data_IF_990220374849
#
_entry.id   IF_990220374849
#
_cell.length_a   1.000
_cell.length_b   1.000
_cell.length_c   1.000
_cell.angle_alpha   90.00
_cell.angle_beta   90.00
_cell.angle_gamma   90.00
#
_symmetry.space_group_name_H-M   'P 1'
#
loop_
_entity.id
_entity.type
_entity.pdbx_description
1 polymer ?
#
# COMPACT_ATOMS: atom_id res chain seq x y z
N UNK A 1 -60.42 -19.45 2.18
CA UNK A 1 -59.43 -18.22 1.56
C UNK A 1 -58.07 -18.88 3.01
N UNK A 2 -57.14 -19.54 2.70
CA UNK A 2 -55.94 -20.10 3.24
C UNK A 2 -55.20 -21.01 2.72
N UNK A 3 -54.62 -20.02 1.52
CA UNK A 3 -53.36 -20.92 0.79
C UNK A 3 -52.64 -19.48 0.55
N UNK A 4 -52.84 -18.87 0.49
CA UNK A 4 -52.11 -17.20 0.75
C UNK A 4 -50.61 -17.11 1.93
N UNK A 5 -51.07 -17.49 2.47
CA UNK A 5 -50.20 -16.90 4.25
C UNK A 5 -48.93 -18.30 4.12
N UNK A 6 -49.14 -19.36 3.79
CA UNK A 6 -48.16 -20.13 3.59
C UNK A 6 -47.44 -20.02 2.66
N UNK A 7 -47.71 -19.62 1.44
CA UNK A 7 -46.61 -19.59 0.40
C UNK A 7 -45.72 -18.05 0.99
N UNK A 8 -46.30 -16.79 1.54
CA UNK A 8 -45.74 -16.28 2.12
C UNK A 8 -44.29 -15.61 3.32
N UNK A 9 -44.75 -16.88 4.09
CA UNK A 9 -43.69 -17.53 5.20
C UNK A 9 -42.66 -18.35 4.24
N UNK A 10 -43.05 -19.28 3.42
CA UNK A 10 -41.90 -19.77 2.45
C UNK A 10 -41.30 -19.55 1.69
N UNK A 11 -41.86 -18.34 1.00
CA UNK A 11 -40.92 -16.98 0.42
C UNK A 11 -40.14 -16.43 1.12
N UNK A 12 -39.70 -15.76 2.47
CA UNK A 12 -39.20 -15.00 3.17
C UNK A 12 -38.19 -16.18 3.10
N UNK A 13 -38.15 -17.64 4.00
CA UNK A 13 -37.25 -18.25 4.29
C UNK A 13 -36.40 -18.55 2.84
N UNK A 14 -36.79 -18.66 1.83
CA UNK A 14 -36.49 -18.58 0.57
C UNK A 14 -35.24 -17.52 0.29
N UNK A 15 -35.81 -16.61 0.71
CA UNK A 15 -35.26 -15.25 -0.03
C UNK A 15 -34.06 -14.71 1.64
N UNK A 16 -34.06 -15.36 2.41
CA UNK A 16 -33.06 -15.49 3.44
C UNK A 16 -31.75 -16.83 2.85
N UNK A 17 -31.97 -17.20 2.35
CA UNK A 17 -30.67 -18.33 2.36
C UNK A 17 -29.88 -18.35 0.90
N UNK A 18 -30.22 -17.43 0.33
CA UNK A 18 -29.42 -16.94 -1.06
C UNK A 18 -28.93 -15.12 -1.16
N UNK A 19 -28.07 -15.34 -0.07
CA UNK A 19 -27.13 -14.16 -0.17
C UNK A 19 -26.35 -14.60 0.01
N UNK A 20 -25.47 -15.33 -1.20
CA UNK A 20 -24.67 -15.41 -1.36
C UNK A 20 -23.55 -14.15 -1.19
N UNK A 21 -23.13 -13.85 -0.06
CA UNK A 21 -22.26 -12.88 0.73
C UNK A 21 -21.13 -12.78 -0.66
N UNK A 22 -21.10 -12.12 -1.31
CA UNK A 22 -19.96 -11.94 -2.04
C UNK A 22 -18.58 -12.08 -1.36
N UNK A 23 -17.23 -12.93 -1.98
CA UNK A 23 -16.21 -13.19 -1.35
C UNK A 23 -15.28 -12.06 -1.37
N UNK A 24 -15.92 -10.97 -1.90
CA UNK A 24 -15.40 -9.36 -1.56
C UNK A 24 -15.85 -8.53 -0.30
N UNK A 25 -17.32 -8.96 0.03
CA UNK A 25 -18.16 -8.48 1.34
C UNK A 25 -17.26 -9.16 2.39
N UNK A 26 -17.10 -10.49 2.46
CA UNK A 26 -16.44 -11.38 3.34
C UNK A 26 -15.27 -11.29 3.64
N UNK A 27 -14.53 -10.84 2.59
CA UNK A 27 -12.79 -10.34 2.91
C UNK A 27 -13.03 -9.01 3.79
N UNK A 28 -13.50 -7.97 3.15
CA UNK A 28 -13.35 -6.76 3.73
C UNK A 28 -14.06 -6.89 5.02
N UNK A 29 -15.47 -7.45 5.74
CA UNK A 29 -15.61 -7.56 7.21
C UNK A 29 -14.49 -7.99 8.00
N UNK A 30 -13.74 -9.17 7.50
CA UNK A 30 -12.48 -9.10 7.59
C UNK A 30 -11.34 -8.59 8.38
N UNK A 31 -10.94 -8.09 7.21
CA UNK A 31 -9.91 -6.51 7.07
C UNK A 31 -10.35 -5.59 8.05
N UNK A 32 -11.71 -5.18 8.11
CA UNK A 32 -12.26 -4.41 9.22
C UNK A 32 -12.02 -4.76 10.49
N UNK A 33 -12.41 -5.86 10.65
CA UNK A 33 -12.50 -7.12 12.30
C UNK A 33 -11.30 -6.41 12.53
N UNK A 34 -10.18 -7.19 11.77
CA UNK A 34 -8.48 -6.97 11.92
C UNK A 34 -8.13 -5.94 12.19
N UNK A 35 -8.59 -4.33 11.82
CA UNK A 35 -7.95 -3.10 11.70
C UNK A 35 -9.02 -2.57 13.17
N UNK A 36 -9.78 -2.93 13.79
CA UNK A 36 -10.42 -1.94 14.76
C UNK A 36 -10.17 -3.18 16.11
N UNK A 37 -10.05 -4.54 16.22
CA UNK A 37 -10.47 -5.71 17.46
C UNK A 37 -8.52 -5.72 17.31
N UNK A 38 -7.51 -5.31 18.23
CA UNK A 38 -6.48 -5.65 18.66
C UNK A 38 -5.97 -6.90 18.73
N UNK A 39 -7.01 -7.32 19.51
CA UNK A 39 -7.16 -9.07 20.20
C UNK A 39 -7.18 -10.16 18.88
N UNK A 40 -8.08 -10.14 18.08
CA UNK A 40 -8.19 -10.48 16.46
C UNK A 40 -7.07 -10.40 16.25
N UNK A 41 -6.61 -9.37 15.44
CA UNK A 41 -5.49 -9.01 15.17
C UNK A 41 -3.85 -10.01 16.02
N UNK A 42 -3.97 -9.73 16.96
CA UNK A 42 -3.03 -10.69 17.53
C UNK A 42 -3.02 -11.95 17.18
N UNK A 43 -4.15 -13.04 17.23
CA UNK A 43 -4.20 -14.08 17.40
C UNK A 43 -4.57 -14.03 15.24
N UNK A 44 -4.53 -13.24 14.83
CA UNK A 44 -4.33 -13.31 13.25
C UNK A 44 -2.90 -13.74 13.07
N UNK A 45 -2.29 -12.96 13.44
CA UNK A 45 -0.64 -12.07 13.77
C UNK A 45 0.14 -13.73 13.85
N UNK A 46 -0.18 -14.54 14.94
CA UNK A 46 0.03 -16.22 15.08
C UNK A 46 0.04 -16.80 14.10
N UNK A 47 -0.63 -16.52 12.95
CA UNK A 47 -0.97 -17.67 11.85
C UNK A 47 -1.34 -17.15 10.30
N UNK A 48 -0.89 -16.10 10.09
CA UNK A 48 -0.53 -15.16 9.36
C UNK A 48 0.55 -15.45 8.63
N UNK A 49 0.58 -14.86 7.22
CA UNK A 49 2.03 -14.36 6.16
C UNK A 49 2.25 -13.22 6.50
N UNK A 50 3.85 -13.10 6.31
CA UNK A 50 4.77 -11.88 6.49
C UNK A 50 5.47 -11.76 5.21
N UNK A 51 5.27 -10.74 5.00
CA UNK A 51 6.86 -9.90 3.66
C UNK A 51 7.34 -9.35 4.66
N UNK A 52 8.73 -9.19 4.60
CA UNK A 52 9.90 -9.07 5.13
C UNK A 52 10.81 -7.91 4.58
N UNK A 53 10.64 -6.80 5.19
CA UNK A 53 11.73 -5.35 4.75
C UNK A 53 12.92 -5.15 5.69
N UNK A 54 13.78 -4.89 5.09
CA UNK A 54 14.76 -3.89 6.11
C UNK A 54 15.28 -2.69 5.36
N UNK A 55 14.71 -1.37 6.23
CA UNK A 55 14.85 -0.26 5.94
C UNK A 55 14.64 0.68 4.53
N UNK A 56 12.75 -0.53 4.14
CA UNK A 56 11.94 0.06 3.95
C UNK A 56 12.30 -0.80 2.53
N UNK A 57 13.26 -1.60 2.02
CA UNK A 57 13.32 -2.52 0.86
C UNK A 57 12.94 -3.54 1.16
N UNK A 58 11.92 -4.51 0.51
CA UNK A 58 11.45 -5.93 0.58
C UNK A 58 12.61 -6.73 0.24
N UNK A 59 12.51 -7.86 1.27
CA UNK A 59 13.14 -9.08 0.56
C UNK A 59 12.75 -9.87 -0.70
N UNK A 60 13.46 -9.79 -1.76
CA UNK A 60 12.96 -10.19 -3.36
C UNK A 60 13.48 -11.69 -3.53
N UNK A 61 13.08 -12.58 -4.32
CA UNK A 61 13.89 -13.47 -4.79
C UNK A 61 13.68 -13.69 -6.57
N UNK A 62 15.08 -14.36 -7.11
CA UNK A 62 15.28 -13.70 -8.11
C UNK A 62 14.66 -15.16 -8.75
N UNK A 63 13.45 -15.23 -9.18
CA UNK A 63 13.20 -16.67 -9.77
C UNK A 63 13.09 -16.42 -11.82
N UNK A 64 13.71 -16.72 -12.03
CA UNK A 64 13.82 -16.44 -13.97
C UNK A 64 14.70 -15.19 -13.91
N UNK A 65 13.60 -14.17 -14.97
CA UNK A 65 13.55 -13.06 -14.92
C UNK A 65 12.78 -12.02 -14.02
N UNK A 66 12.22 -12.45 -13.22
CA UNK A 66 10.81 -12.20 -12.56
C UNK A 66 11.79 -12.20 -10.94
N UNK A 67 11.19 -11.01 -9.51
CA UNK A 67 11.24 -10.69 -8.77
C UNK A 67 10.03 -11.27 -8.12
N UNK A 68 10.33 -12.13 -7.02
CA UNK A 68 8.65 -12.97 -5.96
C UNK A 68 9.56 -12.17 -4.64
N UNK A 69 8.30 -11.88 -3.93
CA UNK A 69 8.16 -11.60 -2.65
C UNK A 69 8.18 -12.63 -1.83
N UNK A 70 8.64 -13.84 -1.16
CA UNK A 70 8.44 -15.01 -0.23
C UNK A 70 7.50 -14.12 0.80
N UNK A 71 6.45 -15.31 1.35
CA UNK A 71 5.81 -15.28 2.10
C UNK A 71 6.23 -16.16 3.14
N UNK A 72 6.71 -15.17 4.17
CA UNK A 72 7.07 -16.18 5.63
C UNK A 72 5.59 -16.34 6.97
N UNK A 73 5.53 -17.76 7.50
CA UNK A 73 4.59 -17.98 8.66
C UNK A 73 5.38 -17.43 9.71
N UNK A 74 4.32 -17.47 10.53
CA UNK A 74 4.91 -16.47 11.96
C UNK A 74 6.00 -17.77 12.49
N UNK A 75 5.22 -18.68 12.51
CA UNK A 75 6.28 -20.01 13.51
C UNK A 75 7.99 -19.72 12.43
N UNK A 76 7.72 -19.77 10.92
CA UNK A 76 9.11 -19.62 10.26
C UNK A 76 9.87 -18.22 10.94
N UNK A 77 8.72 -17.01 10.88
CA UNK A 77 9.68 -15.77 11.11
C UNK A 77 10.34 -15.85 12.64
N UNK A 78 9.40 -16.57 14.06
CA UNK A 78 9.83 -16.55 15.18
C UNK A 78 11.56 -17.05 15.27
N UNK A 79 11.70 -18.25 14.54
CA UNK A 79 12.58 -18.78 14.15
C UNK A 79 13.67 -18.41 13.71
N UNK A 80 13.58 -17.23 13.13
CA UNK A 80 14.44 -16.56 12.03
C UNK A 80 14.80 -15.15 12.69
N UNK A 81 13.75 -14.75 13.92
CA UNK A 81 14.16 -13.29 14.67
C UNK A 81 14.81 -14.04 15.86
N UNK A 82 14.94 -15.33 16.25
CA UNK A 82 15.18 -15.75 17.62
C UNK A 82 17.21 -16.45 17.14
N UNK A 83 16.82 -16.77 15.92
CA UNK A 83 18.54 -16.85 15.17
C UNK A 83 19.05 -15.69 15.08
N UNK A 84 18.74 -14.89 14.89
CA UNK A 84 19.35 -12.91 14.63
C UNK A 84 18.98 -12.34 15.97
N UNK A 85 19.11 -13.06 17.26
CA UNK A 85 18.87 -12.52 18.82
C UNK A 85 17.96 -11.61 18.55
N UNK A 86 16.63 -11.23 18.08
CA UNK A 86 15.98 -10.43 18.28
C UNK A 86 14.66 -11.30 19.17
N UNK A 87 14.28 -9.78 19.92
CA UNK A 87 13.20 -10.32 20.23
C UNK A 87 11.52 -10.69 19.43
N UNK A 88 11.26 -11.78 19.50
CA UNK A 88 9.72 -12.20 18.88
C UNK A 88 8.61 -11.17 19.18
N UNK A 89 8.51 -10.35 20.41
CA UNK A 89 8.05 -9.35 20.44
C UNK A 89 7.62 -8.74 19.41
N UNK A 90 8.70 -8.61 18.40
CA UNK A 90 8.45 -7.72 17.47
C UNK A 90 7.97 -7.88 16.32
N UNK A 91 7.51 -9.28 16.00
CA UNK A 91 5.94 -9.14 15.47
C UNK A 91 5.19 -8.32 15.61
N UNK A 92 4.55 -7.53 16.67
CA UNK A 92 3.73 -6.92 17.26
C UNK A 92 4.09 -5.59 16.15
N UNK A 93 5.11 -5.37 15.64
CA UNK A 93 5.57 -3.95 15.02
C UNK A 93 4.92 -4.09 13.42
N UNK A 94 4.94 -5.78 13.17
CA UNK A 94 3.91 -5.81 11.93
C UNK A 94 3.07 -5.00 11.34
N UNK A 95 2.30 -4.49 9.98
CA UNK A 95 1.49 -3.93 9.72
C UNK A 95 1.10 -4.87 8.72
N UNK A 96 -0.66 -4.86 8.37
CA UNK A 96 -1.62 -5.64 8.37
C UNK A 96 -1.49 -4.78 6.91
N UNK A 97 -1.36 -5.62 5.85
CA UNK A 97 -1.15 -5.22 4.11
C UNK A 97 -2.40 -5.88 3.51
N UNK A 98 -3.33 -6.73 3.91
CA UNK A 98 -4.43 -7.73 3.04
C UNK A 98 -4.44 -8.70 3.98
N UNK A 99 -5.53 -9.45 3.21
CA UNK A 99 -5.81 -10.77 3.45
C UNK A 99 -6.61 -11.57 2.52
N UNK A 100 -6.52 -12.91 2.11
CA UNK A 100 -6.82 -14.15 1.46
C UNK A 100 -8.33 -13.99 1.61
N UNK A 101 -8.68 -14.66 0.68
CA UNK A 101 -10.07 -15.06 0.67
C UNK A 101 -10.60 -16.18 1.78
N UNK A 102 -9.61 -17.15 2.11
CA UNK A 102 -10.03 -18.19 3.44
C UNK A 102 -9.13 -17.71 4.78
N UNK A 103 -9.71 -15.75 4.88
CA UNK A 103 -8.96 -14.92 6.01
C UNK A 103 -7.93 -15.48 6.43
N UNK A 104 -6.61 -15.94 5.79
CA UNK A 104 -5.46 -15.65 5.85
C UNK A 104 -4.99 -14.51 6.27
N UNK A 105 -4.56 -13.80 7.10
CA UNK A 105 -4.07 -12.47 7.31
C UNK A 105 -2.36 -12.23 6.77
N UNK A 106 -2.26 -10.95 6.38
CA UNK A 106 -0.76 -10.76 5.52
C UNK A 106 -0.31 -9.68 6.08
N UNK A 107 0.90 -9.80 6.33
CA UNK A 107 1.17 -8.61 7.12
C UNK A 107 3.15 -8.36 7.03
N UNK A 108 3.09 -7.03 7.11
CA UNK A 108 4.67 -6.60 6.65
C UNK A 108 5.51 -5.90 7.68
N UNK A 109 6.82 -6.63 7.53
CA UNK A 109 7.37 -5.97 9.18
C UNK A 109 8.57 -5.65 8.34
N UNK A 110 9.15 -4.88 9.26
CA UNK A 110 10.97 -4.14 8.52
C UNK A 110 11.42 -4.44 9.93
N UNK A 111 12.42 -5.03 9.80
CA UNK A 111 13.07 -5.77 10.31
C UNK A 111 14.68 -4.80 11.13
N UNK A 112 15.02 -3.51 10.69
CA UNK A 112 16.06 -2.76 10.99
C UNK A 112 15.06 -1.93 11.85
N UNK A 113 13.68 -1.83 12.24
CA UNK A 113 13.10 -0.73 12.87
C UNK A 113 13.24 -1.39 14.42
N UNK A 114 14.18 -0.28 15.19
CA UNK A 114 14.26 -0.62 16.40
C UNK A 114 15.81 -1.27 16.88
N UNK A 115 16.60 -1.45 15.41
CA UNK A 115 18.21 -1.54 15.58
C UNK A 115 19.01 0.11 15.20
N UNK A 116 19.15 0.26 16.74
CA UNK A 116 20.14 1.78 16.94
C UNK A 116 21.43 1.54 16.29
N UNK A 117 22.00 0.58 16.38
CA UNK A 117 23.19 -0.04 16.28
C UNK A 117 23.96 -0.09 14.78
N UNK A 118 25.26 0.72 15.09
CA UNK A 118 25.96 1.00 13.67
C UNK A 118 26.55 -0.37 12.92
N UNK A 119 25.86 -1.00 13.16
CA UNK A 119 26.29 -2.80 12.74
C UNK A 119 25.35 -3.29 11.52
N UNK A 120 24.37 -2.47 11.14
CA UNK A 120 23.34 -2.91 10.49
C UNK A 120 23.49 -3.50 9.07
N UNK A 121 24.66 -2.94 8.45
CA UNK A 121 25.58 -3.54 7.38
C UNK A 121 25.67 -5.04 7.28
N UNK A 122 26.30 -5.57 8.47
CA UNK A 122 26.85 -6.87 9.09
C UNK A 122 25.20 -7.82 8.81
N UNK A 123 24.63 -6.91 9.78
CA UNK A 123 23.14 -8.34 9.93
C UNK A 123 22.19 -8.12 8.78
N UNK A 124 22.52 -7.09 7.31
CA UNK A 124 21.46 -7.35 6.05
C UNK A 124 22.34 -8.72 5.65
N UNK A 125 23.56 -8.73 5.43
CA UNK A 125 24.35 -9.68 4.52
C UNK A 125 24.00 -11.33 5.20
N UNK A 126 24.06 -11.50 6.36
CA UNK A 126 23.39 -12.87 6.94
C UNK A 126 22.14 -12.88 6.89
N UNK A 127 21.23 -12.08 6.95
CA UNK A 127 19.37 -12.24 7.43
C UNK A 127 19.59 -12.72 5.30
N UNK A 128 20.42 -11.57 4.64
CA UNK A 128 20.18 -12.24 3.33
C UNK A 128 20.35 -13.72 2.61
N UNK A 129 21.45 -14.07 3.26
CA UNK A 129 21.89 -15.52 3.13
C UNK A 129 20.87 -16.31 3.70
N UNK A 130 20.46 -16.24 4.95
CA UNK A 130 19.89 -17.31 5.76
C UNK A 130 18.07 -16.94 5.21
N UNK A 131 17.59 -15.98 4.23
CA UNK A 131 16.74 -15.89 3.76
C UNK A 131 16.46 -16.49 2.29
N UNK A 132 17.61 -16.66 1.77
CA UNK A 132 18.14 -17.09 0.19
C UNK A 132 17.39 -16.06 -1.00
N UNK A 133 17.30 -14.97 0.04
CA UNK A 133 17.12 -13.63 -0.70
C UNK A 133 17.67 -12.49 -0.66
N UNK A 134 17.58 -11.31 -1.84
CA UNK A 134 18.07 -9.91 -0.92
C UNK A 134 17.36 -8.86 -0.93
N UNK A 135 17.35 -7.68 -0.03
CA UNK A 135 16.65 -6.65 0.00
C UNK A 135 17.29 -5.49 -0.81
N UNK A 136 16.11 -5.36 -2.27
CA UNK A 136 15.91 -4.72 -2.78
C UNK A 136 15.01 -3.39 -3.31
N UNK A 137 15.69 -2.25 -3.18
CA UNK A 137 14.92 -0.97 -3.48
C UNK A 137 13.46 -1.30 -4.21
N UNK A 138 12.59 -0.59 -4.44
CA UNK A 138 11.39 -1.22 -4.69
C UNK A 138 11.67 -0.61 -6.60
N UNK A 139 12.18 0.76 -6.70
CA UNK A 139 12.04 1.36 -7.48
C UNK A 139 13.11 0.86 -8.82
N UNK A 140 14.17 -0.05 -7.89
CA UNK A 140 15.41 -0.94 -8.77
C UNK A 140 14.21 -2.10 -9.29
N UNK A 141 13.72 -2.59 -8.57
CA UNK A 141 12.93 -3.90 -8.76
C UNK A 141 11.43 -3.72 -9.43
N UNK A 142 11.24 -2.66 -9.51
CA UNK A 142 9.45 -2.61 -9.96
C UNK A 142 9.32 -3.11 -11.50
N UNK A 143 9.92 -3.04 -12.40
CA UNK A 143 9.75 -3.79 -13.96
C UNK A 143 9.89 -5.28 -13.96
N UNK A 144 10.78 -5.95 -12.57
CA UNK A 144 10.94 -7.35 -13.12
C UNK A 144 9.93 -8.21 -11.50
N UNK A 145 9.45 -6.92 -10.63
CA UNK A 145 8.18 -7.19 -9.81
C UNK A 145 7.16 -8.39 -10.70
N UNK A 146 6.37 -9.22 -9.91
CA UNK A 146 5.33 -10.28 -10.43
C UNK A 146 4.49 -9.05 -9.94
N UNK A 147 3.20 -8.73 -11.18
CA UNK A 147 2.03 -8.37 -10.87
C UNK A 147 1.29 -8.21 -10.03
N UNK A 148 1.24 -9.75 -9.11
CA UNK A 148 0.36 -9.70 -8.40
C UNK A 148 0.75 -9.55 -7.20
N UNK A 149 2.02 -9.49 -6.86
CA UNK A 149 2.97 -9.46 -5.26
C UNK A 149 3.32 -7.48 -5.29
N UNK A 150 3.72 -6.92 -6.76
CA UNK A 150 3.53 -5.42 -6.49
C UNK A 150 2.41 -4.36 -5.83
N UNK A 151 1.23 -4.35 -6.10
CA UNK A 151 0.46 -3.93 -5.22
C UNK A 151 0.25 -3.78 -3.85
N UNK A 152 0.74 -5.27 -3.46
CA UNK A 152 0.82 -5.93 -2.13
C UNK A 152 2.01 -5.27 -1.28
N UNK A 153 3.27 -5.32 -1.96
CA UNK A 153 4.50 -4.47 -1.41
C UNK A 153 5.01 -3.65 -1.70
N UNK A 154 4.31 -2.87 -2.62
CA UNK A 154 3.89 -1.22 -2.70
C UNK A 154 3.38 -0.72 -1.25
N UNK A 155 1.93 -1.30 -0.84
CA UNK A 155 1.18 -0.98 -0.33
C UNK A 155 2.01 -1.34 1.49
N UNK A 156 2.82 -2.41 1.82
CA UNK A 156 3.36 -2.57 2.52
C UNK A 156 4.40 -1.55 2.90
N UNK A 157 5.71 -1.31 1.69
CA UNK A 157 6.19 -0.31 1.84
C UNK A 157 5.77 1.12 2.55
N UNK A 158 4.51 1.90 1.73
CA UNK A 158 4.10 2.75 2.04
C UNK A 158 3.29 2.82 3.38
N UNK A 159 2.73 1.89 4.24
CA UNK A 159 2.27 1.66 5.39
C UNK A 159 3.56 2.27 6.51
N UNK A 160 4.35 0.93 6.03
CA UNK A 160 6.01 1.29 7.18
C UNK A 160 6.50 2.59 7.13
N UNK A 161 6.87 3.48 5.71
CA UNK A 161 7.05 4.79 5.67
C UNK A 161 6.32 5.55 6.55
N UNK A 162 4.96 5.64 6.13
CA UNK A 162 4.15 6.56 6.94
C UNK A 162 4.55 6.42 8.67
N UNK A 163 4.65 4.68 9.39
CA UNK A 163 5.07 4.73 10.60
C UNK A 163 6.43 5.53 10.86
N UNK A 164 7.31 5.05 10.22
CA UNK A 164 8.28 5.85 10.52
C UNK A 164 8.39 7.67 10.36
N UNK A 165 8.03 8.00 9.50
CA UNK A 165 7.49 9.56 9.60
C UNK A 165 6.23 9.96 10.69
N UNK A 166 5.79 9.00 11.36
CA UNK A 166 4.54 9.59 12.03
C UNK A 166 4.98 8.87 13.39
N UNK A 167 5.82 9.33 13.79
CA UNK A 167 6.49 8.43 15.22
C UNK A 167 5.81 9.85 16.51
N UNK A 168 5.52 10.93 16.25
CA UNK A 168 5.13 11.83 17.38
C UNK A 168 3.91 12.46 16.97
N UNK A 169 3.39 13.48 17.85
CA UNK A 169 1.99 13.78 17.72
C UNK A 169 2.46 15.49 16.64
N UNK A 170 1.73 15.29 15.80
CA UNK A 170 2.16 17.04 15.38
C UNK A 170 1.11 18.38 16.23
N UNK A 171 0.52 17.99 17.00
CA UNK A 171 -0.36 18.75 18.44
C UNK A 171 0.18 19.51 19.46
N UNK A 172 0.83 17.74 20.05
CA UNK A 172 1.42 17.86 21.94
C UNK A 172 3.21 17.65 21.50
N UNK A 173 3.80 17.09 19.83
CA UNK A 173 4.96 16.73 19.96
C UNK A 173 5.43 15.07 20.70
N UNK A 174 4.55 14.52 21.53
CA UNK A 174 4.66 13.11 22.27
C UNK A 174 4.55 12.63 21.40
N UNK A 175 5.50 11.08 21.49
CA UNK A 175 5.24 9.88 20.64
C UNK A 175 3.68 9.51 20.93
N UNK A 176 3.72 9.00 19.47
CA UNK A 176 2.29 8.21 19.32
C UNK A 176 2.05 6.83 19.84
N UNK A 177 1.21 6.08 19.40
CA UNK A 177 1.09 4.90 19.81
C UNK A 177 0.30 4.48 18.36
N UNK A 178 0.92 2.73 17.77
CA UNK A 178 0.18 2.39 16.82
C UNK A 178 -0.51 1.45 17.31
N UNK A 179 -1.85 0.72 16.79
CA UNK A 179 -2.76 0.03 16.94
C UNK A 179 -2.03 -1.37 16.79
N UNK A 180 -2.48 -2.80 16.96
CA UNK A 180 -1.81 -3.60 16.89
C UNK A 180 -1.81 -3.98 14.99
N UNK A 181 -2.42 -3.67 14.56
CA UNK A 181 -2.82 -3.89 12.88
C UNK A 181 -2.12 -2.94 11.88
N UNK A 182 -1.60 -1.99 12.41
CA UNK A 182 -0.86 -0.81 12.32
C UNK A 182 -1.79 0.12 10.84
N UNK A 183 -3.29 -0.21 11.20
CA UNK A 183 -4.05 1.24 10.60
C UNK A 183 -4.05 2.48 10.87
N UNK A 184 -3.47 2.46 12.24
CA UNK A 184 -3.77 4.12 12.98
C UNK A 184 -2.90 4.50 13.85
N UNK A 185 -2.50 5.42 14.64
CA UNK A 185 -1.59 5.41 15.46
C UNK A 185 -2.56 6.51 15.88
N UNK A 186 -2.48 6.69 17.46
CA UNK A 186 -3.15 7.40 18.55
C UNK A 186 -1.82 8.07 19.70
N UNK A 187 -2.53 9.38 19.88
CA UNK A 187 -1.41 9.85 20.70
C UNK A 187 -2.50 9.93 21.63
N UNK A 188 -1.69 9.39 22.76
CA UNK A 188 -2.06 9.58 24.30
C UNK A 188 -2.54 10.64 25.05
N UNK A 189 -1.38 11.61 24.89
CA UNK A 189 -1.92 12.91 25.52
C UNK A 189 -3.28 14.08 24.88
N UNK A 190 -3.60 13.81 23.65
CA UNK A 190 -4.28 14.43 22.95
C UNK A 190 -5.38 13.88 22.38
N UNK A 191 -5.26 12.45 22.75
CA UNK A 191 -6.57 11.56 21.90
C UNK A 191 -6.41 11.81 20.34
N UNK A 192 -5.39 12.52 19.79
CA UNK A 192 -5.72 12.34 18.64
C UNK A 192 -5.54 11.18 17.43
N UNK A 193 -6.35 11.04 16.42
CA UNK A 193 -6.19 9.32 16.00
C UNK A 193 -5.14 10.15 14.56
N UNK A 194 -4.21 9.35 14.03
CA UNK A 194 -3.75 9.94 12.84
C UNK A 194 -4.33 8.86 11.91
N UNK A 195 -4.35 8.51 10.72
CA UNK A 195 -4.50 7.49 9.67
C UNK A 195 -3.40 8.21 8.71
N UNK A 196 -2.99 6.20 7.84
CA UNK A 196 -2.24 6.85 7.01
C UNK A 196 -2.96 7.91 5.92
N UNK A 197 -2.18 8.93 5.21
CA UNK A 197 -3.09 9.95 4.68
C UNK A 197 -1.99 9.51 2.79
N UNK A 198 -3.26 9.44 2.09
CA UNK A 198 -2.70 9.03 0.46
C UNK A 198 -2.67 10.39 -0.33
N UNK A 199 -1.63 11.04 -0.83
CA UNK A 199 -1.44 12.17 -1.29
C UNK A 199 -1.61 11.35 -3.05
N UNK A 200 -2.80 12.31 -3.05
CA UNK A 200 -3.50 12.04 -4.70
C UNK A 200 -2.15 12.43 -6.10
N UNK A 201 -2.06 12.14 -6.75
CA UNK A 201 -1.09 12.27 -8.01
C UNK A 201 -1.50 12.38 -8.84
N UNK A 202 -1.77 13.03 -10.43
CA UNK A 202 -2.13 12.87 -11.73
C UNK A 202 -0.85 12.76 -12.34
N UNK A 203 -0.64 11.91 -13.28
CA UNK A 203 -0.21 11.91 -14.39
C UNK A 203 -0.87 11.84 -15.91
N UNK A 204 -0.10 12.70 -16.76
CA UNK A 204 -0.72 13.52 -17.78
C UNK A 204 -0.13 13.33 -18.96
N UNK A 205 -0.54 12.09 -19.78
CA UNK A 205 -0.04 12.40 -21.07
C UNK A 205 -0.62 13.40 -22.25
N UNK A 206 -0.15 14.06 -22.27
CA UNK A 206 -0.33 15.35 -23.14
C UNK A 206 0.00 14.98 -24.96
N UNK A 207 -0.92 15.04 -25.74
CA UNK A 207 -0.65 14.58 -27.16
C UNK A 207 -1.57 15.20 -28.07
N UNK A 208 -0.98 15.47 -29.53
CA UNK A 208 -1.82 16.01 -30.47
C UNK A 208 -2.35 15.22 -31.25
N UNK A 209 -2.52 13.58 -30.93
CA UNK A 209 -2.68 12.71 -31.93
C UNK A 209 -1.55 11.87 -32.56
N UNK A 210 -0.57 13.00 -32.90
CA UNK A 210 0.24 12.35 -33.77
C UNK A 210 1.69 12.05 -33.15
N UNK A 211 2.00 13.26 -31.77
CA UNK A 211 3.16 13.44 -31.43
C UNK A 211 2.56 13.68 -29.46
N UNK A 212 3.16 12.97 -28.68
CA UNK A 212 2.96 13.29 -27.53
C UNK A 212 3.85 14.64 -26.47
N UNK A 213 4.10 14.98 -25.76
CA UNK A 213 4.75 15.83 -24.76
C UNK A 213 5.69 15.01 -23.87
N UNK A 214 6.44 14.64 -23.74
CA UNK A 214 7.51 13.35 -22.38
C UNK A 214 8.18 15.11 -22.20
N UNK A 215 8.75 15.00 -20.73
CA UNK A 215 9.24 15.92 -19.79
C UNK A 215 10.44 15.03 -19.24
N UNK A 216 11.27 15.13 -19.01
CA UNK A 216 12.79 14.33 -18.07
C UNK A 216 13.23 15.07 -16.48
N UNK A 217 13.70 14.39 -15.98
CA UNK A 217 14.17 15.42 -14.67
C UNK A 217 15.57 14.69 -14.62
N UNK A 218 16.30 15.71 -14.00
CA UNK A 218 17.52 15.44 -13.67
C UNK A 218 18.28 13.74 -13.23
N UNK A 219 16.94 13.24 -12.65
CA UNK A 219 17.37 11.96 -11.60
C UNK A 219 16.74 11.16 -12.71
N UNK A 220 16.77 11.21 -13.92
CA UNK A 220 16.03 9.77 -14.43
C UNK A 220 17.60 9.76 -15.57
N UNK A 221 17.66 8.31 -15.78
CA UNK A 221 18.65 7.71 -16.31
C UNK A 221 18.74 8.00 -17.95
N UNK A 222 19.72 8.31 -18.21
CA UNK A 222 20.10 8.48 -20.06
C UNK A 222 19.27 8.17 -20.81
N UNK A 223 18.07 8.33 -21.61
CA UNK A 223 17.54 8.36 -22.54
C UNK A 223 15.74 7.92 -22.09
N UNK A 224 15.75 8.30 -20.38
CA UNK A 224 14.39 7.89 -20.14
C UNK A 224 13.54 9.17 -19.98
N UNK A 225 12.55 9.70 -20.69
CA UNK A 225 11.33 10.46 -20.56
C UNK A 225 10.04 9.83 -19.96
N UNK A 226 9.81 10.92 -19.36
CA UNK A 226 8.24 10.47 -18.45
C UNK A 226 6.68 11.10 -18.84
N UNK A 227 5.64 10.85 -19.05
CA UNK A 227 4.59 11.94 -18.64
C UNK A 227 4.59 13.24 -17.47
N UNK A 228 4.05 13.71 -17.87
CA UNK A 228 3.79 15.15 -16.87
C UNK A 228 3.42 14.53 -15.86
N UNK A 229 3.59 14.73 -14.30
CA UNK A 229 3.42 14.27 -13.30
C UNK A 229 2.65 15.78 -12.13
N UNK A 230 2.33 15.37 -11.13
CA UNK A 230 2.10 16.22 -10.17
C UNK A 230 1.21 16.09 -9.03
N UNK A 231 1.54 16.77 -8.08
CA UNK A 231 0.50 16.32 -6.93
C UNK A 231 -0.86 17.36 -6.84
N UNK A 232 -2.16 16.62 -6.73
CA UNK A 232 -3.13 17.78 -6.61
C UNK A 232 -3.54 18.89 -5.36
N UNK A 233 -3.62 20.02 -6.00
CA UNK A 233 -3.88 20.43 -4.98
C UNK A 233 -5.09 20.66 -4.70
N UNK A 234 -5.84 20.66 -3.69
CA UNK A 234 -7.11 20.70 -2.89
C UNK A 234 -8.34 21.00 -3.54
N UNK A 235 -7.71 22.26 -3.86
CA UNK A 235 -8.75 22.83 -4.61
C UNK A 235 -8.78 22.46 -6.37
N UNK A 236 -8.04 21.50 -6.70
CA UNK A 236 -8.08 20.49 -8.07
C UNK A 236 -9.35 19.72 -8.21
N UNK A 237 -9.50 18.90 -6.97
CA UNK A 237 -10.23 18.24 -6.63
C UNK A 237 -11.31 17.84 -6.77
N UNK A 238 -11.87 18.84 -6.76
CA UNK A 238 -13.62 19.45 -6.43
C UNK A 238 -14.13 20.45 -7.33
N UNK A 239 -13.23 20.66 -8.85
CA UNK A 239 -13.48 21.59 -10.06
C UNK A 239 -13.97 20.70 -10.88
N UNK A 240 -14.93 20.37 -10.81
CA UNK A 240 -15.57 19.45 -11.90
C UNK A 240 -14.93 20.27 -13.72
N UNK A 241 -14.35 19.53 -13.87
CA UNK A 241 -14.40 19.91 -15.63
C UNK A 241 -13.29 20.48 -16.40
N UNK A 242 -12.21 21.13 -16.03
CA UNK A 242 -11.27 21.64 -16.42
C UNK A 242 -10.10 20.78 -15.27
N UNK A 243 -8.94 20.34 -15.80
CA UNK A 243 -7.81 20.36 -15.35
C UNK A 243 -7.06 21.21 -15.59
N UNK A 244 -6.83 22.36 -15.16
CA UNK A 244 -5.88 23.23 -14.73
C UNK A 244 -4.83 22.31 -13.76
N UNK A 245 -4.10 21.64 -14.28
CA UNK A 245 -2.77 21.03 -14.02
C UNK A 245 -1.77 22.74 -13.82
N UNK A 246 -1.50 22.57 -12.77
CA UNK A 246 -0.65 23.85 -12.48
C UNK A 246 0.72 22.91 -11.68
N UNK A 247 1.05 22.42 -13.13
CA UNK A 247 2.45 22.11 -12.60
C UNK A 247 3.37 23.36 -12.81
N UNK A 248 4.24 23.68 -12.10
CA UNK A 248 5.32 24.74 -11.86
C UNK A 248 5.78 24.86 -13.44
N UNK A 249 6.23 23.69 -14.22
CA UNK A 249 7.06 23.49 -15.29
C UNK A 249 5.99 23.87 -16.97
N UNK A 250 4.17 23.54 -16.70
CA UNK A 250 3.19 23.64 -17.65
C UNK A 250 2.60 24.35 -17.62
N UNK A 251 3.22 25.63 -17.31
CA UNK A 251 2.02 27.02 -16.47
C UNK A 251 1.44 27.47 -18.24
N UNK A 252 1.49 26.84 -19.31
CA UNK A 252 0.86 27.53 -20.48
C UNK A 252 -0.02 26.45 -21.23
N UNK A 253 0.16 24.82 -20.91
CA UNK A 253 -0.91 24.01 -21.33
C UNK A 253 -2.92 24.36 -20.97
N UNK A 254 -3.55 24.57 -21.51
CA UNK A 254 -5.08 24.86 -21.41
C UNK A 254 -5.83 23.15 -21.49
N UNK A 255 -6.34 22.43 -21.05
CA UNK A 255 -6.56 20.95 -21.90
C UNK A 255 -7.89 21.44 -21.99
N UNK A 256 -8.20 21.19 -23.06
CA UNK A 256 -9.73 21.09 -23.66
C UNK A 256 -10.56 20.06 -23.14
N UNK A 257 -9.89 18.83 -22.97
CA UNK A 257 -10.41 17.39 -23.03
C UNK A 257 -9.15 16.68 -22.15
N UNK A 258 -9.31 16.27 -21.33
CA UNK A 258 -8.89 14.92 -20.30
C UNK A 258 -10.24 14.34 -19.74
N UNK A 259 -9.42 12.87 -20.25
CA UNK A 259 -10.10 11.68 -19.78
C UNK A 259 -9.12 10.48 -19.15
N UNK A 260 -10.24 9.77 -18.49
CA UNK A 260 -9.68 8.86 -17.61
C UNK A 260 -9.10 8.14 -17.74
N UNK A 261 -7.53 7.06 -17.87
CA UNK A 261 -7.44 6.27 -18.67
C UNK A 261 -7.60 4.87 -17.73
N UNK A 262 -7.61 4.92 -17.00
CA UNK A 262 -7.48 3.33 -15.94
C UNK A 262 -7.59 3.72 -14.59
N UNK A 263 -7.77 2.87 -13.45
CA UNK A 263 -8.00 3.27 -11.84
C UNK A 263 -6.58 3.13 -11.41
N UNK A 264 -6.64 4.43 -10.34
CA UNK A 264 -5.26 4.76 -9.62
C UNK A 264 -4.23 3.46 -9.54
N UNK A 265 -2.90 4.10 -9.62
CA UNK A 265 -1.59 2.92 -9.15
C UNK A 265 -1.33 3.40 -7.86
N UNK A 266 -0.53 2.47 -7.12
CA UNK A 266 0.24 2.71 -6.02
C UNK A 266 1.76 3.71 -6.50
N UNK A 267 2.32 4.36 -5.99
CA UNK A 267 3.49 4.80 -6.30
C UNK A 267 4.40 4.51 -5.33
N UNK A 268 5.48 4.48 -5.49
CA UNK A 268 6.80 4.54 -4.48
C UNK A 268 7.66 5.70 -3.80
N UNK A 269 6.45 6.58 -3.65
CA UNK A 269 7.05 7.70 -3.03
C UNK A 269 5.67 7.95 -2.04
N UNK A 270 5.70 8.93 -1.34
CA UNK A 270 4.57 8.69 0.14
C UNK A 270 3.54 8.35 0.06
N UNK A 271 2.96 7.44 0.08
CA UNK A 271 0.94 7.37 -0.31
C UNK A 271 0.61 7.35 -1.58
N UNK A 272 1.18 7.94 -2.55
CA UNK A 272 0.91 8.66 -3.68
C UNK A 272 -0.17 7.69 -4.36
N UNK A 273 -1.31 8.10 -5.06
CA UNK A 273 -2.01 7.10 -6.38
C UNK A 273 -1.57 7.66 -7.18
N UNK A 274 -1.30 7.47 -8.34
CA UNK A 274 -1.33 8.15 -9.49
C UNK A 274 -2.26 7.73 -10.04
N UNK A 275 -3.57 9.09 -10.92
CA UNK A 275 -4.08 8.82 -11.61
C UNK A 275 -3.73 8.90 -12.90
N UNK A 276 -4.31 8.36 -14.14
CA UNK A 276 -3.51 8.29 -15.16
C UNK A 276 -4.36 9.55 -16.13
N UNK A 277 -4.33 10.33 -16.85
CA UNK A 277 -5.40 11.57 -17.58
C UNK A 277 -4.98 11.36 -19.16
N UNK A 278 -5.34 11.17 -20.23
CA UNK A 278 -5.07 11.58 -21.50
C UNK A 278 -5.29 13.04 -21.86
N UNK A 279 -4.82 14.33 -22.39
CA UNK A 279 -5.23 15.44 -22.91
C UNK A 279 -5.17 15.39 -24.39
N UNK A 280 -5.95 15.82 -24.99
CA UNK A 280 -5.96 15.80 -26.19
C UNK A 280 -6.22 17.96 -26.34
N UNK A 281 -5.25 18.44 -26.42
CA UNK A 281 -5.51 20.08 -26.61
C UNK A 281 -5.93 20.41 -28.28
N UNK A 282 -6.98 21.02 -28.07
CA UNK A 282 -7.38 21.81 -29.34
C UNK A 282 -6.45 22.57 -29.47
N UNK A 283 -5.32 22.75 -30.55
CA UNK A 283 -4.47 23.48 -30.88
C UNK A 283 -5.48 24.50 -31.73
N UNK A 284 -5.66 25.68 -31.52
CA UNK A 284 -6.00 26.67 -32.28
C UNK A 284 -5.09 27.64 -32.96
#
# INVERSE_FOLDING_TARGET
MSLSLFWRLASRKALQACRQVSTYVTKMRYLFELKEDDDVCRKAQSSGIFYLFHSLAPLLQMSGNRYLAPPFRASELERILSKFGQDTRKIERSVLIGCSDRREAWFALDLSLGSLCSSDSLQKSEMETELQGSFIQLRKALFQLNEKDTSLIFTAQALLRWHECHQFCGKSGQPTQKNVAGSKRICPSSNMIYYPQMSPVVITLVSDRTRCLLARQSSFPKGMYSALAGFCDVDLLWYKGTSSQRCDSASQLHPSYASWITAGVPMLNPLSVALPLQGCPKLT
#
